data_IF_892931429741
#
_entry.id   IF_892931429741
#
_cell.length_a   1.000
_cell.length_b   1.000
_cell.length_c   1.000
_cell.angle_alpha   90.00
_cell.angle_beta   90.00
_cell.angle_gamma   90.00
#
_symmetry.space_group_name_H-M   'P 1'
#
loop_
_entity.id
_entity.type
_entity.pdbx_description
1 polymer ?
#
# COMPACT_ATOMS: atom_id res chain seq x y z
N UNK A 1 -49.12 -62.73 23.62
CA UNK A 1 -49.96 -61.56 23.37
C UNK A 1 -49.09 -60.46 24.87
N UNK A 2 -47.99 -59.83 24.14
CA UNK A 2 -47.53 -58.82 25.10
C UNK A 2 -46.89 -57.54 24.64
N UNK A 3 -47.68 -57.06 23.69
CA UNK A 3 -47.18 -55.74 22.90
C UNK A 3 -47.60 -54.17 22.52
N UNK A 4 -48.93 -54.07 23.94
CA UNK A 4 -50.12 -53.38 23.70
C UNK A 4 -49.80 -52.08 25.05
N UNK A 5 -48.60 -52.47 26.08
CA UNK A 5 -48.26 -51.48 27.07
C UNK A 5 -47.50 -50.79 27.73
N UNK A 6 -46.31 -50.59 26.43
CA UNK A 6 -45.78 -49.63 26.32
C UNK A 6 -46.04 -48.91 25.74
N UNK A 7 -46.59 -48.79 24.62
CA UNK A 7 -47.65 -47.74 23.38
C UNK A 7 -48.50 -47.35 24.66
N UNK A 8 -49.00 -46.80 25.54
CA UNK A 8 -49.88 -46.65 26.30
C UNK A 8 -49.48 -45.70 27.15
N UNK A 9 -48.41 -46.13 28.14
CA UNK A 9 -47.83 -44.99 29.23
C UNK A 9 -46.62 -43.94 28.50
N UNK A 10 -46.09 -44.03 27.53
CA UNK A 10 -45.63 -43.60 26.68
C UNK A 10 -46.38 -42.19 26.01
N UNK A 11 -47.31 -42.56 25.42
CA UNK A 11 -48.49 -41.30 25.18
C UNK A 11 -48.98 -40.31 25.79
N UNK A 12 -49.46 -40.93 27.49
CA UNK A 12 -49.51 -40.19 28.17
C UNK A 12 -48.32 -38.99 28.46
N UNK A 13 -47.16 -39.37 28.56
CA UNK A 13 -46.44 -38.88 29.35
C UNK A 13 -46.03 -37.83 28.29
N UNK A 14 -46.03 -38.10 26.83
CA UNK A 14 -45.91 -37.01 25.04
C UNK A 14 -47.04 -35.75 25.15
N UNK A 15 -48.16 -36.29 25.67
CA UNK A 15 -50.05 -35.85 25.69
C UNK A 15 -49.09 -34.72 27.16
N UNK A 16 -49.23 -34.83 28.32
CA UNK A 16 -48.92 -33.70 29.41
C UNK A 16 -47.64 -32.83 28.74
N UNK A 17 -46.66 -32.96 28.32
CA UNK A 17 -45.61 -32.15 27.69
C UNK A 17 -46.01 -31.01 26.51
N UNK A 18 -47.11 -31.62 25.81
CA UNK A 18 -47.42 -30.60 25.19
C UNK A 18 -48.43 -30.07 25.51
N UNK A 19 -48.97 -30.02 26.61
CA UNK A 19 -50.03 -28.84 27.36
C UNK A 19 -48.70 -27.90 28.26
N UNK A 20 -47.42 -28.28 28.52
CA UNK A 20 -47.19 -27.03 29.27
C UNK A 20 -46.36 -26.48 28.18
N UNK A 21 -45.63 -26.84 26.64
CA UNK A 21 -45.18 -26.29 26.06
C UNK A 21 -46.09 -25.10 25.72
N UNK A 22 -45.79 -23.59 25.46
CA UNK A 22 -46.95 -22.75 25.08
C UNK A 22 -46.76 -22.37 23.54
N UNK A 23 -46.28 -23.57 23.06
CA UNK A 23 -47.18 -23.74 21.48
C UNK A 23 -48.93 -23.10 20.66
N UNK A 24 -49.01 -21.66 20.99
CA UNK A 24 -50.52 -21.27 20.87
C UNK A 24 -51.37 -22.26 19.97
N UNK A 25 -50.54 -22.75 18.95
CA UNK A 25 -51.11 -24.37 17.90
C UNK A 25 -51.95 -25.38 18.37
N UNK A 26 -50.71 -25.76 19.37
CA UNK A 26 -50.65 -26.97 19.82
C UNK A 26 -52.00 -27.99 20.52
N UNK A 27 -52.69 -26.72 21.42
CA UNK A 27 -54.35 -27.05 21.49
C UNK A 27 -55.12 -26.81 20.90
N UNK A 28 -55.05 -26.48 19.73
CA UNK A 28 -56.17 -26.39 18.91
C UNK A 28 -55.78 -27.86 18.04
N UNK A 29 -55.04 -28.55 18.28
CA UNK A 29 -54.70 -30.07 17.41
C UNK A 29 -55.74 -30.98 18.05
N UNK A 30 -56.19 -31.05 19.31
CA UNK A 30 -57.09 -31.68 20.15
C UNK A 30 -58.85 -31.41 20.03
N UNK A 31 -58.93 -30.51 18.81
CA UNK A 31 -59.84 -30.21 18.22
C UNK A 31 -61.07 -31.31 18.35
N UNK A 32 -62.38 -30.89 18.46
CA UNK A 32 -63.41 -32.26 18.10
C UNK A 32 -63.66 -32.27 16.48
N UNK A 33 -63.46 -31.55 15.83
CA UNK A 33 -63.95 -31.18 14.52
C UNK A 33 -62.50 -31.95 13.35
N UNK A 34 -62.63 -32.87 12.49
CA UNK A 34 -61.80 -33.31 11.81
C UNK A 34 -61.08 -32.24 10.81
N UNK A 35 -62.37 -31.44 10.19
CA UNK A 35 -61.99 -30.24 9.25
C UNK A 35 -61.20 -29.02 10.05
N UNK A 36 -61.39 -28.18 11.12
CA UNK A 36 -60.39 -27.83 12.36
C UNK A 36 -59.23 -28.27 12.38
N UNK A 37 -58.67 -29.46 12.73
CA UNK A 37 -57.72 -29.95 13.29
C UNK A 37 -56.77 -30.35 12.05
N UNK A 38 -57.15 -30.13 10.88
CA UNK A 38 -56.57 -30.65 10.15
C UNK A 38 -56.42 -29.03 9.43
N UNK A 39 -56.91 -28.25 9.39
CA UNK A 39 -56.73 -26.73 9.03
C UNK A 39 -55.63 -26.45 9.93
N UNK A 40 -55.55 -26.55 11.40
CA UNK A 40 -54.30 -25.96 12.33
C UNK A 40 -53.47 -26.89 12.28
N UNK A 41 -53.25 -28.08 12.00
CA UNK A 41 -51.87 -28.94 11.65
C UNK A 41 -50.91 -28.90 10.44
N UNK A 42 -52.11 -28.71 9.31
CA UNK A 42 -51.32 -27.11 7.96
C UNK A 42 -50.90 -26.36 8.35
N UNK A 43 -51.31 -25.24 8.84
CA UNK A 43 -51.14 -23.85 9.52
C UNK A 43 -49.47 -24.31 10.37
N UNK A 44 -49.56 -25.20 11.48
CA UNK A 44 -48.51 -25.33 12.51
C UNK A 44 -47.66 -25.95 11.57
N UNK A 45 -47.51 -27.08 10.57
CA UNK A 45 -46.46 -27.57 10.00
C UNK A 45 -45.66 -26.30 8.65
N UNK A 46 -46.77 -25.79 8.32
CA UNK A 46 -46.45 -24.14 7.24
C UNK A 46 -45.17 -23.53 8.20
N UNK A 47 -45.78 -23.16 9.17
CA UNK A 47 -45.09 -21.80 10.05
C UNK A 47 -43.91 -22.85 10.85
N UNK A 48 -44.15 -23.89 11.07
CA UNK A 48 -42.58 -24.73 11.48
C UNK A 48 -41.73 -24.93 10.08
N UNK A 49 -42.39 -24.97 9.01
CA UNK A 49 -41.36 -25.05 7.94
C UNK A 49 -40.79 -23.89 7.10
N UNK A 50 -41.27 -22.80 7.44
CA UNK A 50 -40.73 -21.02 7.46
C UNK A 50 -39.94 -20.73 8.34
N UNK A 51 -39.84 -20.94 9.42
CA UNK A 51 -39.17 -20.52 10.48
C UNK A 51 -37.69 -21.72 10.41
N UNK A 52 -37.93 -23.02 10.20
CA UNK A 52 -36.75 -23.66 9.50
C UNK A 52 -36.08 -23.04 8.62
N UNK A 53 -36.84 -22.35 7.49
CA UNK A 53 -36.26 -21.73 6.40
C UNK A 53 -35.65 -20.49 6.89
N UNK A 54 -36.07 -19.57 7.45
CA UNK A 54 -35.55 -18.53 8.60
C UNK A 54 -34.36 -18.83 9.23
N UNK A 55 -34.31 -20.47 9.67
CA UNK A 55 -33.08 -20.33 10.75
C UNK A 55 -32.34 -20.82 10.16
N UNK A 56 -32.66 -21.41 8.96
CA UNK A 56 -31.28 -21.87 8.07
C UNK A 56 -30.49 -20.72 7.47
N UNK A 57 -31.50 -19.64 6.93
CA UNK A 57 -31.28 -18.44 5.66
C UNK A 57 -29.98 -17.16 6.74
N UNK A 58 -30.44 -17.42 8.11
CA UNK A 58 -29.49 -16.36 9.36
C UNK A 58 -28.04 -17.53 9.28
N UNK A 59 -28.46 -19.12 9.46
CA UNK A 59 -27.22 -19.53 10.25
C UNK A 59 -26.63 -19.76 9.03
N UNK A 60 -26.50 -20.00 7.44
CA UNK A 60 -25.70 -19.40 6.18
C UNK A 60 -25.09 -18.26 6.06
N UNK A 61 -26.08 -16.99 6.40
CA UNK A 61 -25.70 -15.63 6.71
C UNK A 61 -24.64 -15.30 7.77
N UNK A 62 -24.52 -16.06 9.22
CA UNK A 62 -23.85 -15.87 9.90
C UNK A 62 -22.37 -16.58 9.78
N UNK A 63 -22.65 -17.66 9.05
CA UNK A 63 -21.11 -18.76 8.55
C UNK A 63 -20.75 -18.04 7.59
N UNK A 64 -21.19 -17.32 6.67
CA UNK A 64 -20.52 -16.35 5.64
C UNK A 64 -19.97 -15.19 6.42
N UNK A 65 -19.63 -15.02 7.61
CA UNK A 65 -19.18 -13.71 8.07
C UNK A 65 -19.10 -12.64 7.83
N UNK A 66 -20.28 -11.74 7.10
CA UNK A 66 -20.61 -10.48 6.78
C UNK A 66 -20.09 -9.26 7.57
N UNK A 67 -18.92 -9.03 6.97
CA UNK A 67 -18.13 -7.43 7.42
C UNK A 67 -18.51 -6.36 7.16
N UNK A 68 -19.46 -5.90 8.04
CA UNK A 68 -19.92 -3.96 7.79
C UNK A 68 -18.80 -3.01 7.98
N UNK A 69 -18.37 -2.05 7.02
CA UNK A 69 -17.48 -1.12 7.39
C UNK A 69 -18.23 0.29 7.74
N UNK A 70 -17.94 0.20 9.43
CA UNK A 70 -18.45 1.73 9.48
C UNK A 70 -17.61 3.14 8.99
N UNK A 71 -17.20 4.47 8.74
CA UNK A 71 -17.15 5.43 8.35
C UNK A 71 -17.63 6.52 9.14
N UNK A 72 -16.51 7.01 9.92
CA UNK A 72 -16.45 8.00 10.69
C UNK A 72 -15.64 8.83 11.05
N UNK A 73 -16.08 10.47 10.29
CA UNK A 73 -15.39 11.52 10.13
C UNK A 73 -14.84 12.64 11.17
N UNK A 74 -13.57 11.85 11.75
CA UNK A 74 -13.17 12.86 13.18
C UNK A 74 -12.33 14.47 12.70
N UNK A 75 -12.37 15.25 13.34
CA UNK A 75 -12.15 16.52 13.04
C UNK A 75 -11.29 17.27 14.39
N UNK A 76 -10.48 16.38 14.49
CA UNK A 76 -9.14 16.93 15.60
C UNK A 76 -8.65 18.41 15.71
N UNK A 77 -8.10 18.91 16.56
CA UNK A 77 -7.55 20.41 16.76
C UNK A 77 -6.00 20.32 16.16
N UNK A 78 -5.70 19.06 16.09
CA UNK A 78 -4.21 19.02 15.94
C UNK A 78 -3.89 17.80 14.97
N UNK A 79 -3.44 17.83 13.83
CA UNK A 79 -3.02 16.45 13.27
C UNK A 79 -1.37 16.41 12.95
N UNK A 80 -1.04 15.44 12.69
CA UNK A 80 0.66 14.76 13.01
C UNK A 80 0.77 14.75 11.21
N UNK A 81 1.65 15.85 10.63
CA UNK A 81 2.29 15.70 9.54
C UNK A 81 2.48 14.52 9.02
N UNK A 82 2.55 13.91 7.89
CA UNK A 82 3.27 12.80 6.69
C UNK A 82 4.32 13.12 7.01
N UNK A 83 5.34 11.59 6.74
CA UNK A 83 6.50 11.76 5.92
C UNK A 83 6.39 12.27 4.37
N UNK A 84 6.96 13.14 3.83
CA UNK A 84 6.80 13.36 2.42
C UNK A 84 8.29 13.05 1.78
N UNK A 85 8.54 12.36 1.03
CA UNK A 85 9.31 11.79 -0.02
C UNK A 85 9.73 12.59 -1.46
N UNK A 86 10.21 12.83 -1.40
CA UNK A 86 10.67 13.22 -2.94
C UNK A 86 11.61 12.53 -3.52
N UNK A 87 11.20 12.15 -5.34
CA UNK A 87 12.03 11.11 -5.66
C UNK A 87 11.63 11.73 -6.85
N UNK A 88 12.69 11.96 -7.28
CA UNK A 88 13.61 12.29 -8.65
C UNK A 88 13.05 11.58 -9.86
N UNK A 89 12.50 11.58 -11.17
CA UNK A 89 12.76 10.88 -12.08
C UNK A 89 13.50 10.88 -12.54
N UNK A 90 14.95 11.17 -12.31
CA UNK A 90 16.00 11.29 -13.12
C UNK A 90 17.00 10.16 -11.68
N UNK A 91 17.41 9.01 -11.97
CA UNK A 91 18.31 8.12 -10.98
C UNK A 91 19.58 8.22 -10.57
N UNK A 92 19.84 9.15 -12.38
CA UNK A 92 21.62 9.05 -12.77
C UNK A 92 21.65 10.77 -13.29
N UNK A 93 22.54 10.93 -12.93
CA UNK A 93 23.60 12.45 -13.20
C UNK A 93 25.00 12.00 -14.10
N UNK A 94 24.70 12.76 -15.48
CA UNK A 94 25.89 13.09 -16.43
C UNK A 94 27.65 12.94 -16.04
N UNK A 95 27.13 13.90 -14.86
CA UNK A 95 28.64 14.36 -14.27
C UNK A 95 29.55 13.09 -13.23
N UNK A 96 28.55 12.32 -12.92
CA UNK A 96 28.89 11.05 -11.96
C UNK A 96 29.25 10.34 -13.51
N UNK A 97 28.49 9.81 -13.91
CA UNK A 97 29.33 9.00 -15.35
C UNK A 97 29.81 9.20 -15.92
N UNK A 98 30.29 10.55 -16.18
CA UNK A 98 31.66 10.88 -16.64
C UNK A 98 32.31 11.38 -16.24
N UNK A 99 32.54 11.34 -14.69
CA UNK A 99 33.89 11.67 -13.87
C UNK A 99 35.04 10.91 -13.85
N UNK A 100 36.36 11.37 -13.90
CA UNK A 100 37.56 11.01 -14.15
C UNK A 100 38.03 10.22 -13.50
N UNK A 101 37.17 9.64 -12.26
CA UNK A 101 37.29 8.31 -11.54
C UNK A 101 36.93 6.64 -12.24
N UNK A 102 35.40 7.16 -12.92
CA UNK A 102 34.72 6.40 -13.26
C UNK A 102 35.29 5.93 -15.18
N UNK A 103 35.98 7.07 -15.33
CA UNK A 103 36.32 6.86 -17.11
C UNK A 103 37.85 6.62 -16.87
N UNK A 104 38.50 6.38 -15.79
CA UNK A 104 40.14 5.86 -15.68
C UNK A 104 40.38 4.14 -15.29
N UNK A 105 38.66 3.98 -14.54
CA UNK A 105 38.29 2.21 -14.60
C UNK A 105 38.95 1.18 -15.88
N UNK A 106 39.21 0.57 -15.78
CA UNK A 106 39.41 -0.58 -16.70
C UNK A 106 38.41 -1.52 -17.18
N UNK A 107 37.81 -1.59 -17.74
CA UNK A 107 36.73 -2.95 -18.12
C UNK A 107 36.91 -4.05 -18.25
N UNK A 108 36.33 -5.11 -17.41
CA UNK A 108 36.69 -6.55 -17.45
C UNK A 108 37.18 -7.28 -18.83
N UNK A 109 36.64 -6.64 -19.80
CA UNK A 109 36.46 -7.28 -21.37
C UNK A 109 36.75 -6.08 -22.35
N UNK A 110 37.63 -6.12 -22.76
CA UNK A 110 37.95 -4.93 -23.80
C UNK A 110 37.88 -4.76 -25.35
N UNK A 111 36.64 -5.72 -25.63
CA UNK A 111 36.04 -5.72 -26.62
C UNK A 111 34.89 -4.36 -26.81
N UNK A 112 35.93 -3.85 -28.28
CA UNK A 112 34.66 -2.34 -28.41
C UNK A 112 33.35 -3.20 -28.83
N UNK A 113 32.35 -2.53 -27.50
CA UNK A 113 31.06 -2.73 -27.93
C UNK A 113 30.80 -1.73 -28.92
N UNK A 114 30.17 -1.92 -30.27
CA UNK A 114 29.92 -1.20 -31.21
C UNK A 114 29.53 0.32 -30.69
N UNK A 115 29.73 1.48 -31.91
CA UNK A 115 29.63 2.43 -31.34
C UNK A 115 28.49 3.50 -31.28
N UNK A 116 27.62 2.46 -31.67
CA UNK A 116 25.95 3.12 -31.18
C UNK A 116 25.24 2.42 -29.83
N UNK A 117 26.40 1.79 -28.77
CA UNK A 117 26.40 1.36 -27.22
C UNK A 117 26.15 2.63 -26.67
N UNK A 118 25.38 3.11 -25.92
CA UNK A 118 25.24 4.54 -25.59
C UNK A 118 26.17 4.89 -24.60
N UNK A 119 26.89 5.66 -24.33
CA UNK A 119 27.67 6.27 -23.49
C UNK A 119 27.27 5.38 -21.50
N UNK A 120 25.99 5.61 -21.84
CA UNK A 120 25.58 5.01 -20.03
C UNK A 120 26.42 3.75 -19.70
N UNK A 121 25.95 2.53 -21.31
CA UNK A 121 26.53 1.33 -21.18
C UNK A 121 27.81 1.07 -21.12
N UNK A 122 28.90 1.66 -21.91
CA UNK A 122 30.08 1.93 -21.83
C UNK A 122 30.94 2.24 -20.18
N UNK A 123 30.04 3.48 -19.54
CA UNK A 123 30.12 3.38 -18.15
C UNK A 123 29.91 2.46 -16.95
N UNK A 124 28.70 1.87 -17.19
CA UNK A 124 28.29 0.46 -16.28
C UNK A 124 29.52 -0.44 -16.52
N UNK A 125 29.64 -0.51 -17.44
CA UNK A 125 31.03 -1.74 -18.38
C UNK A 125 32.60 -1.45 -16.81
N UNK A 126 32.66 -0.44 -16.84
CA UNK A 126 33.79 0.23 -16.67
C UNK A 126 33.83 -0.43 -14.84
N UNK A 127 32.70 0.29 -14.15
CA UNK A 127 32.29 -0.16 -12.93
C UNK A 127 31.68 -1.68 -12.61
N UNK A 128 32.09 -2.32 -13.49
CA UNK A 128 31.30 -3.88 -13.33
C UNK A 128 31.62 -4.16 -12.16
N UNK A 129 32.44 -4.27 -11.33
CA UNK A 129 32.91 -4.34 -9.38
C UNK A 129 32.43 -3.78 -9.01
N UNK A 130 31.71 -2.36 -8.85
CA UNK A 130 31.41 -1.70 -8.19
C UNK A 130 30.42 -2.38 -7.77
N UNK A 131 29.41 -2.01 -6.05
CA UNK A 131 28.41 -2.19 -5.53
C UNK A 131 27.33 -1.69 -6.01
N UNK A 132 26.37 -2.31 -6.33
CA UNK A 132 25.19 -1.64 -7.35
C UNK A 132 24.51 -0.54 -6.48
N UNK A 133 24.69 -0.92 -5.05
CA UNK A 133 24.36 0.58 -4.22
C UNK A 133 25.33 1.31 -3.90
N UNK A 134 26.41 1.50 -3.80
CA UNK A 134 27.73 2.51 -4.03
C UNK A 134 27.63 3.50 -4.99
N UNK A 135 26.98 2.56 -6.75
CA UNK A 135 26.69 3.35 -7.56
C UNK A 135 25.39 4.14 -7.72
N UNK A 136 24.06 3.62 -7.05
CA UNK A 136 22.94 4.40 -6.68
C UNK A 136 23.01 5.33 -6.01
N UNK A 137 23.65 5.62 -4.73
CA UNK A 137 23.68 6.00 -3.95
C UNK A 137 24.73 7.55 -4.28
N UNK A 138 25.46 6.81 -5.42
CA UNK A 138 26.15 8.36 -5.69
C UNK A 138 25.74 8.86 -7.04
N UNK A 139 24.67 8.23 -8.13
CA UNK A 139 24.37 8.57 -9.32
C UNK A 139 23.41 9.37 -9.22
N UNK A 140 22.77 9.69 -7.94
CA UNK A 140 20.73 10.20 -8.08
C UNK A 140 21.46 11.55 -8.02
N UNK A 141 20.74 12.82 -7.95
CA UNK A 141 21.00 14.10 -7.43
C UNK A 141 21.35 14.55 -6.63
N UNK A 142 21.41 15.48 -6.21
CA UNK A 142 22.44 15.35 -4.45
C UNK A 142 21.13 16.58 -3.82
N UNK A 143 20.81 16.33 -2.84
CA UNK A 143 19.69 17.13 -2.08
C UNK A 143 19.68 18.16 -2.26
N UNK A 144 20.84 19.15 -1.62
CA UNK A 144 21.28 20.61 -1.76
C UNK A 144 20.71 21.06 -3.21
N UNK A 145 21.07 19.85 -4.28
CA UNK A 145 20.98 20.87 -5.67
C UNK A 145 19.62 20.12 -5.91
N UNK A 146 18.66 19.07 -5.47
CA UNK A 146 17.21 18.64 -6.10
C UNK A 146 16.45 20.11 -5.12
N UNK A 147 16.68 19.97 -4.26
CA UNK A 147 15.85 21.11 -3.07
C UNK A 147 16.09 22.32 -3.00
N UNK A 148 16.33 23.42 -3.67
CA UNK A 148 16.51 24.56 -4.00
C UNK A 148 16.23 25.42 -2.57
N UNK A 149 14.77 25.42 -2.00
CA UNK A 149 13.81 25.74 -1.37
C UNK A 149 13.07 24.97 -0.43
N UNK A 150 13.09 24.80 0.98
CA UNK A 150 12.02 24.64 2.14
C UNK A 150 11.16 25.21 2.99
N UNK A 151 9.85 25.12 2.58
CA UNK A 151 9.54 26.35 3.64
C UNK A 151 8.66 26.04 4.79
N UNK A 152 8.47 25.40 5.74
CA UNK A 152 7.70 24.97 7.07
C UNK A 152 6.06 26.11 6.96
N UNK A 153 5.00 25.54 7.12
CA UNK A 153 3.62 25.72 8.07
C UNK A 153 3.72 27.27 8.37
N UNK A 154 4.70 27.41 9.71
CA UNK A 154 4.88 28.41 10.12
C UNK A 154 5.75 30.13 9.39
N UNK A 155 6.10 29.27 8.29
CA UNK A 155 6.94 30.34 7.66
C UNK A 155 8.40 29.92 7.59
N UNK A 156 9.27 29.26 8.72
CA UNK A 156 10.71 29.03 8.73
C UNK A 156 11.04 28.23 7.11
N UNK A 157 12.59 28.52 7.46
CA UNK A 157 13.15 27.57 6.71
C UNK A 157 13.04 25.79 7.30
N UNK A 158 13.27 24.99 6.40
CA UNK A 158 13.53 23.41 6.97
C UNK A 158 15.12 23.29 7.05
N UNK A 159 15.26 22.67 8.39
CA UNK A 159 16.54 21.91 8.65
C UNK A 159 16.69 20.85 7.36
N UNK A 160 17.97 21.26 6.68
CA UNK A 160 18.64 20.42 5.74
C UNK A 160 19.08 18.94 6.46
N UNK A 161 19.30 18.80 7.87
CA UNK A 161 19.48 17.66 8.43
C UNK A 161 18.42 16.40 8.55
N UNK A 162 16.87 17.10 8.59
CA UNK A 162 15.97 16.37 9.05
C UNK A 162 15.51 15.39 7.60
N UNK A 163 16.50 15.79 6.05
CA UNK A 163 16.37 15.45 4.96
C UNK A 163 16.97 13.70 5.09
N UNK A 164 16.44 12.94 4.86
CA UNK A 164 16.82 11.39 4.80
C UNK A 164 17.04 10.51 3.38
N UNK A 165 18.03 9.58 3.83
CA UNK A 165 17.84 9.25 2.08
C UNK A 165 17.07 7.95 2.44
N UNK A 166 15.93 7.60 1.91
CA UNK A 166 15.08 6.40 1.58
C UNK A 166 14.97 5.77 0.28
N UNK A 167 15.08 4.35 0.18
CA UNK A 167 14.71 3.35 -0.68
C UNK A 167 13.76 3.01 -1.42
N UNK A 168 13.12 2.96 -2.29
CA UNK A 168 12.43 2.36 -2.87
C UNK A 168 12.43 0.85 -3.85
N UNK A 169 12.07 0.28 -4.47
CA UNK A 169 12.50 -0.80 -5.78
C UNK A 169 12.77 -0.12 -6.59
N UNK A 170 12.85 1.28 -7.19
CA UNK A 170 12.41 2.45 -8.46
C UNK A 170 13.55 2.66 -8.46
N UNK A 171 14.41 3.29 -7.01
CA UNK A 171 15.30 4.07 -6.58
C UNK A 171 15.02 4.65 -5.33
N UNK A 172 16.43 6.19 -5.46
CA UNK A 172 16.30 6.81 -4.45
C UNK A 172 15.39 7.79 -4.11
N UNK A 173 14.82 8.10 -3.18
CA UNK A 173 14.41 8.98 -2.77
C UNK A 173 14.96 10.42 -1.26
N UNK A 174 14.44 11.59 -1.01
CA UNK A 174 14.99 12.29 0.01
C UNK A 174 13.73 12.56 0.68
N UNK A 175 13.20 12.02 2.00
CA UNK A 175 12.59 12.43 2.81
C UNK A 175 12.44 13.47 3.63
N UNK A 176 11.75 13.74 4.06
CA UNK A 176 10.94 14.78 5.18
C UNK A 176 10.48 14.42 6.16
N UNK A 177 10.36 15.01 7.18
CA UNK A 177 9.30 14.44 8.63
C UNK A 177 9.63 12.58 8.53
N UNK A 178 10.42 11.93 8.31
CA UNK A 178 10.79 10.52 8.91
C UNK A 178 10.73 10.01 9.84
N UNK A 179 11.60 10.81 10.95
CA UNK A 179 12.47 10.13 12.28
C UNK A 179 10.82 10.55 13.07
N UNK A 180 10.22 9.70 13.97
CA UNK A 180 9.44 9.25 14.61
C UNK A 180 9.69 10.27 15.66
N UNK A 181 10.26 10.61 15.98
CA UNK A 181 11.05 10.93 17.49
C UNK A 181 10.61 12.96 18.00
N UNK A 182 10.17 13.53 16.96
CA UNK A 182 9.97 14.97 17.01
C UNK A 182 9.18 14.98 15.19
N UNK A 183 7.77 14.50 15.60
CA UNK A 183 6.96 14.16 14.65
C UNK A 183 6.29 16.09 14.17
N UNK A 184 6.53 16.75 12.94
CA UNK A 184 5.68 17.95 12.97
C UNK A 184 4.00 17.90 12.96
N UNK A 185 3.57 19.21 14.02
CA UNK A 185 2.30 19.28 14.08
C UNK A 185 1.45 19.99 13.30
N UNK A 186 0.31 20.21 12.82
CA UNK A 186 -0.34 21.24 12.11
C UNK A 186 -1.49 20.88 12.70
N UNK A 187 -2.08 22.26 13.02
CA UNK A 187 -3.32 23.04 13.57
C UNK A 187 -4.34 23.11 12.83
N UNK A 188 -4.00 24.12 11.67
CA UNK A 188 -4.94 24.72 10.72
C UNK A 188 -5.03 23.92 9.02
N UNK A 189 -6.03 23.71 8.33
CA UNK A 189 -6.22 23.07 7.35
C UNK A 189 -6.13 24.95 5.94
N UNK A 190 -4.84 24.66 5.29
CA UNK A 190 -4.74 25.72 3.52
C UNK A 190 -3.57 25.17 3.17
N UNK A 191 -3.07 26.27 2.62
CA UNK A 191 -1.99 26.78 1.44
C UNK A 191 -0.96 27.42 2.77
N UNK A 192 -1.44 28.26 3.41
CA UNK A 192 -0.72 28.69 4.64
C UNK A 192 0.19 28.14 5.13
N UNK A 193 -0.30 27.26 5.72
CA UNK A 193 -0.17 26.29 6.42
C UNK A 193 0.27 24.36 5.62
N UNK A 194 0.85 24.71 4.60
CA UNK A 194 1.49 23.89 3.76
C UNK A 194 2.98 23.66 3.80
N UNK A 195 3.81 23.22 3.58
CA UNK A 195 4.92 22.32 3.28
C UNK A 195 5.26 22.92 1.69
N UNK A 196 6.24 24.38 1.54
CA UNK A 196 6.49 24.88 0.46
C UNK A 196 7.71 24.27 -0.45
N UNK A 197 7.89 23.58 -0.96
CA UNK A 197 9.25 23.05 -1.87
C UNK A 197 9.42 23.75 -2.93
N UNK A 198 10.51 24.14 -3.14
CA UNK A 198 11.40 24.88 -4.70
C UNK A 198 12.19 23.71 -5.14
N UNK A 199 12.10 22.80 -6.31
CA UNK A 199 13.00 21.60 -6.71
C UNK A 199 13.18 21.74 -8.40
N UNK A 200 14.64 21.22 -8.08
CA UNK A 200 15.38 21.16 -9.59
C UNK A 200 15.47 20.23 -10.16
N UNK A 201 14.55 19.83 -11.43
CA UNK A 201 14.62 18.45 -11.68
C UNK A 201 15.57 17.85 -13.28
N UNK A 202 17.02 18.94 -12.27
CA UNK A 202 17.65 18.55 -12.82
C UNK A 202 17.78 18.07 -14.73
N UNK A 203 17.48 18.47 -15.80
CA UNK A 203 17.34 17.77 -16.52
C UNK A 203 17.74 17.64 -17.70
N UNK A 204 19.47 18.90 -17.18
CA UNK A 204 20.36 19.14 -18.33
C UNK A 204 21.36 17.77 -17.17
N UNK A 205 21.28 17.19 -16.39
CA UNK A 205 22.18 16.17 -15.84
C UNK A 205 21.70 14.72 -16.24
N UNK A 206 20.35 14.68 -17.02
CA UNK A 206 19.87 13.35 -17.13
C UNK A 206 19.99 12.49 -18.20
N UNK A 207 21.29 11.19 -18.35
CA UNK A 207 21.12 10.91 -19.45
C UNK A 207 20.29 9.91 -20.22
N UNK A 208 20.09 10.00 -21.47
CA UNK A 208 18.96 9.24 -22.39
C UNK A 208 20.04 8.22 -22.45
N UNK A 209 19.09 6.77 -21.49
CA UNK A 209 18.94 5.82 -21.18
C UNK A 209 18.17 5.19 -22.35
N UNK A 210 18.64 4.12 -23.72
CA UNK A 210 17.36 3.03 -24.16
C UNK A 210 17.88 1.90 -24.69
N UNK A 211 17.66 0.92 -23.51
CA UNK A 211 18.11 -0.20 -23.58
C UNK A 211 17.35 -1.40 -23.28
N UNK A 212 17.62 -2.35 -24.06
CA UNK A 212 16.73 -3.69 -23.56
C UNK A 212 16.96 -4.25 -21.68
N UNK A 213 17.81 -3.70 -21.53
CA UNK A 213 17.59 -3.87 -19.45
C UNK A 213 18.06 -2.80 -18.88
N UNK A 214 18.58 -1.74 -19.56
CA UNK A 214 18.12 -0.31 -18.69
C UNK A 214 17.40 0.94 -19.43
N UNK A 215 16.85 1.57 -18.96
CA UNK A 215 16.27 2.61 -19.85
C UNK A 215 15.66 3.88 -19.09
N UNK A 216 16.42 4.85 -19.31
CA UNK A 216 15.46 6.49 -18.13
C UNK A 216 13.97 6.49 -18.50
N UNK A 217 13.12 6.60 -17.25
CA UNK A 217 11.83 6.66 -17.21
C UNK A 217 11.41 7.96 -18.19
N UNK A 218 10.39 8.12 -18.97
CA UNK A 218 10.54 9.23 -20.18
C UNK A 218 10.03 10.47 -19.81
N UNK A 219 9.46 10.62 -18.04
CA UNK A 219 8.62 11.48 -17.57
C UNK A 219 9.99 12.53 -16.74
N UNK A 220 10.05 13.78 -17.04
CA UNK A 220 10.68 14.67 -16.26
C UNK A 220 9.90 15.01 -14.87
N UNK A 221 10.60 15.17 -14.27
CA UNK A 221 10.03 15.58 -12.70
C UNK A 221 10.51 14.81 -11.77
N UNK A 222 9.41 14.78 -10.96
CA UNK A 222 9.20 13.82 -9.76
C UNK A 222 8.25 13.08 -9.76
N UNK A 223 8.36 12.24 -8.89
CA UNK A 223 7.17 11.91 -7.62
C UNK A 223 7.14 11.97 -6.33
N UNK A 224 5.84 12.31 -5.74
CA UNK A 224 6.09 13.10 -4.78
C UNK A 224 5.45 11.94 -3.76
N UNK A 225 5.79 10.91 -2.77
CA UNK A 225 5.28 10.09 -2.00
C UNK A 225 4.82 11.25 -0.18
N UNK A 226 3.55 10.32 -0.20
CA UNK A 226 2.80 10.96 1.26
C UNK A 226 2.68 9.95 1.57
N UNK A 227 3.10 9.01 3.52
CA UNK A 227 3.17 8.06 3.80
C UNK A 227 3.08 8.46 5.14
N UNK A 228 3.14 7.30 6.04
CA UNK A 228 3.15 6.88 7.33
C UNK A 228 4.37 7.49 8.00
N UNK A 229 4.88 7.50 9.25
CA UNK A 229 6.37 7.45 9.87
C UNK A 229 6.14 5.97 10.23
N UNK A 230 5.50 5.41 10.37
CA UNK A 230 5.51 3.43 10.50
C UNK A 230 5.89 3.03 9.59
N UNK A 231 5.46 3.38 7.86
CA UNK A 231 5.42 2.91 6.63
C UNK A 231 6.61 3.04 6.03
N UNK A 232 7.26 2.30 5.23
CA UNK A 232 8.13 2.76 3.92
C UNK A 232 7.60 2.48 2.76
N UNK A 233 7.74 3.23 2.19
CA UNK A 233 7.04 3.51 0.25
C UNK A 233 7.66 2.31 -0.34
N UNK A 234 7.43 0.78 -0.49
CA UNK A 234 7.70 0.19 -1.86
C UNK A 234 8.17 0.73 -2.55
N UNK A 235 7.66 1.42 -3.54
CA UNK A 235 7.73 1.83 -4.88
C UNK A 235 6.92 3.46 -4.67
N UNK A 236 7.54 3.87 -6.08
CA UNK A 236 7.59 5.41 -6.71
C UNK A 236 5.79 5.59 -7.13
N UNK A 237 5.42 4.49 -7.64
CA UNK A 237 4.42 3.97 -8.78
C UNK A 237 3.10 4.96 -8.20
N UNK A 238 2.97 5.02 -6.60
CA UNK A 238 1.39 5.41 -5.77
C UNK A 238 1.61 6.85 -5.68
N UNK A 239 3.18 7.40 -6.42
CA UNK A 239 3.34 8.89 -6.02
C UNK A 239 2.76 9.78 -6.73
N UNK A 240 2.30 10.72 -6.77
CA UNK A 240 1.72 12.06 -7.52
C UNK A 240 3.02 12.45 -7.80
N UNK A 241 2.86 12.93 -9.11
CA UNK A 241 3.81 12.83 -10.65
C UNK A 241 3.42 14.56 -10.66
N UNK A 242 4.54 15.30 -10.23
CA UNK A 242 4.98 16.74 -10.34
C UNK A 242 6.21 16.84 -11.48
N UNK A 243 5.30 17.83 -12.44
CA UNK A 243 5.31 18.47 -13.38
C UNK A 243 7.18 19.45 -13.49
N UNK A 244 7.95 19.78 -13.92
CA UNK A 244 8.63 20.61 -13.77
C UNK A 244 8.55 21.75 -14.53
N UNK A 245 8.31 23.64 -14.18
CA UNK A 245 7.87 24.44 -14.74
C UNK A 245 6.43 25.31 -14.37
N UNK A 246 5.89 24.20 -13.59
CA UNK A 246 4.82 24.40 -12.63
C UNK A 246 4.58 24.17 -11.15
N UNK A 247 3.75 25.36 -10.57
CA UNK A 247 3.21 25.70 -9.05
C UNK A 247 2.53 24.29 -8.94
N UNK A 248 2.49 23.08 -8.47
CA UNK A 248 1.76 21.87 -8.04
C UNK A 248 1.06 22.08 -6.71
N UNK A 249 -0.16 22.27 -6.05
CA UNK A 249 -0.49 21.66 -4.97
C UNK A 249 -0.96 20.39 -4.52
N UNK A 250 -0.84 19.85 -3.61
CA UNK A 250 -1.02 18.43 -3.45
C UNK A 250 -1.47 18.00 -2.09
N UNK A 251 -2.92 18.75 -1.78
CA UNK A 251 -4.03 18.17 -1.18
C UNK A 251 -4.08 16.80 -0.51
N UNK A 252 -4.34 16.74 0.43
CA UNK A 252 -4.35 14.78 0.65
C UNK A 252 -5.18 15.06 2.41
N UNK A 253 -5.66 13.74 2.67
CA UNK A 253 -6.08 13.35 3.47
C UNK A 253 -5.67 12.69 4.69
N UNK A 254 -6.03 12.75 6.00
CA UNK A 254 -5.63 11.55 6.42
C UNK A 254 -6.48 10.02 6.46
N UNK A 255 -5.99 8.77 6.48
CA UNK A 255 -7.50 7.72 6.60
C UNK A 255 -7.04 6.85 7.22
N UNK A 256 -7.25 6.87 8.82
CA UNK A 256 -6.95 5.57 9.32
C UNK A 256 -8.24 4.20 8.60
N UNK A 257 -7.59 3.15 9.03
CA UNK A 257 -8.52 1.76 8.49
C UNK A 257 -7.66 0.51 9.36
N UNK A 258 -8.62 0.17 10.42
CA UNK A 258 -8.53 -0.68 11.40
C UNK A 258 -9.66 -1.41 10.39
N UNK A 259 -8.80 -2.49 10.49
CA UNK A 259 -9.65 -4.18 9.95
C UNK A 259 -10.06 -4.97 11.22
N UNK A 260 -10.73 -5.99 10.35
CA UNK A 260 -10.85 -7.03 11.92
C UNK A 260 -10.11 -8.12 11.33
N UNK A 261 -9.32 -9.15 12.19
CA UNK A 261 -8.10 -9.74 12.02
C UNK A 261 -8.60 -11.59 10.98
N UNK A 262 -9.57 -11.86 11.73
CA UNK A 262 -10.31 -12.78 10.75
C UNK A 262 -10.22 -12.53 9.15
N UNK A 263 -10.64 -11.26 9.03
CA UNK A 263 -10.47 -11.22 7.35
C UNK A 263 -8.96 -11.24 6.89
N UNK A 264 -8.53 -12.28 6.99
CA UNK A 264 -6.68 -12.03 6.24
C UNK A 264 -6.13 -11.26 6.59
N UNK A 265 -5.82 -10.55 7.82
CA UNK A 265 -4.58 -9.34 7.99
C UNK A 265 -4.45 -9.90 9.16
N UNK A 266 -3.41 -9.51 9.68
CA UNK A 266 -2.23 -9.43 10.92
C UNK A 266 -2.64 -8.18 11.54
N UNK A 267 -2.60 -8.64 13.08
CA UNK A 267 -2.85 -7.89 14.01
C UNK A 267 -1.69 -7.32 14.72
N UNK A 268 -1.08 -6.05 14.79
CA UNK A 268 -0.03 -5.26 15.70
C UNK A 268 -0.13 -5.39 16.84
N UNK A 269 1.15 -6.24 17.23
CA UNK A 269 1.32 -6.48 18.43
C UNK A 269 2.54 -5.61 19.08
N UNK A 270 2.90 -5.78 20.31
CA UNK A 270 3.77 -5.01 21.13
C UNK A 270 4.84 -5.54 20.56
N UNK A 271 5.43 -7.03 20.13
CA UNK A 271 6.37 -7.38 19.66
C UNK A 271 6.34 -7.50 17.91
N UNK A 272 5.64 -6.90 17.33
CA UNK A 272 5.47 -6.43 16.46
C UNK A 272 6.23 -4.63 15.97
N UNK A 273 5.37 -4.09 16.53
CA UNK A 273 5.74 -2.92 16.65
C UNK A 273 6.93 -2.31 17.18
N UNK A 274 7.38 -3.19 18.26
CA UNK A 274 9.43 -2.95 18.77
C UNK A 274 10.13 -3.23 17.58
N UNK A 275 9.74 -3.98 16.35
CA UNK A 275 11.00 -4.27 15.57
C UNK A 275 10.26 -3.37 13.92
N UNK A 276 9.62 -2.59 14.13
CA UNK A 276 9.35 -1.47 13.06
C UNK A 276 9.98 -1.04 12.38
N UNK A 277 11.65 -0.70 12.85
CA UNK A 277 12.60 0.24 12.71
C UNK A 277 13.57 -1.16 11.39
N UNK A 278 13.78 -1.96 11.79
CA UNK A 278 14.45 -2.75 11.11
C UNK A 278 13.55 -3.27 10.02
N UNK A 279 14.38 -3.05 9.09
CA UNK A 279 13.38 -3.30 7.40
C UNK A 279 13.76 -4.90 7.45
N UNK A 280 14.70 -5.55 8.07
CA UNK A 280 14.79 -7.35 7.32
C UNK A 280 14.25 -8.04 8.43
N UNK A 281 13.87 -7.31 9.65
CA UNK A 281 13.28 -8.71 10.66
C UNK A 281 11.93 -9.24 10.02
N UNK A 282 12.09 -10.62 10.65
CA UNK A 282 10.88 -11.69 10.45
C UNK A 282 9.73 -10.98 10.38
N UNK A 283 9.35 -10.00 11.58
CA UNK A 283 8.24 -9.98 12.85
C UNK A 283 7.86 -8.35 12.06
N UNK A 284 8.31 -7.36 11.26
CA UNK A 284 8.42 -6.09 10.71
C UNK A 284 7.00 -6.50 9.84
N UNK A 285 6.26 -6.45 10.10
CA UNK A 285 4.65 -6.31 9.19
C UNK A 285 4.73 -5.52 8.03
N UNK A 286 5.21 -3.98 8.22
CA UNK A 286 5.13 -2.77 7.07
C UNK A 286 5.86 -3.10 5.81
N UNK A 287 7.20 -3.80 5.83
CA UNK A 287 8.22 -3.98 5.41
C UNK A 287 8.53 -5.59 4.37
N UNK A 288 6.98 -5.93 4.65
CA UNK A 288 6.86 -7.34 3.92
C UNK A 288 6.86 -7.52 2.88
N UNK A 289 5.85 -6.97 2.03
CA UNK A 289 6.75 -6.96 0.44
C UNK A 289 7.83 -6.34 -0.20
N UNK A 290 8.54 -5.33 0.55
CA UNK A 290 10.11 -5.46 0.17
C UNK A 290 10.89 -6.38 0.84
N UNK A 291 10.77 -7.11 2.48
CA UNK A 291 11.71 -7.77 2.31
C UNK A 291 11.34 -9.29 1.16
N UNK A 292 10.22 -9.82 0.75
CA UNK A 292 10.17 -10.76 -0.43
C UNK A 292 10.85 -10.58 -1.85
N UNK A 293 10.32 -8.67 -1.87
CA UNK A 293 11.08 -8.19 -3.38
C UNK A 293 12.91 -8.88 -3.43
N UNK A 294 13.53 -8.72 -2.34
CA UNK A 294 14.33 -8.66 -1.34
C UNK A 294 15.10 -10.19 -1.81
N UNK A 295 14.13 -11.23 -1.13
CA UNK A 295 14.46 -12.69 -1.02
C UNK A 295 14.37 -13.00 -2.45
N UNK A 296 13.53 -13.01 -3.74
CA UNK A 296 12.89 -13.04 -4.82
C UNK A 296 14.47 -12.28 -5.51
N UNK A 297 14.95 -11.39 -5.19
CA UNK A 297 16.28 -11.24 -6.29
C UNK A 297 17.73 -11.65 -5.94
N UNK A 298 17.44 -12.38 -4.61
CA UNK A 298 19.03 -12.85 -3.41
C UNK A 298 18.35 -14.28 -4.62
N UNK A 299 17.79 -15.25 -4.05
CA UNK A 299 17.56 -16.66 -4.41
C UNK A 299 17.89 -16.60 -6.31
N UNK A 300 17.46 -15.44 -7.11
CA UNK A 300 17.48 -15.41 -7.99
C UNK A 300 19.45 -14.98 -8.95
N UNK A 301 20.09 -14.34 -8.28
CA UNK A 301 21.15 -14.02 -8.80
C UNK A 301 22.13 -13.85 -7.84
N UNK A 302 22.18 -14.86 -6.34
CA UNK A 302 23.28 -15.07 -5.41
C UNK A 302 23.96 -13.97 -4.99
N UNK A 303 23.44 -12.94 -4.63
CA UNK A 303 24.18 -11.50 -4.51
C UNK A 303 23.14 -10.76 -3.64
N UNK A 304 23.90 -10.36 -2.65
CA UNK A 304 22.69 -9.15 -2.06
C UNK A 304 22.31 -7.68 -2.10
N UNK A 305 21.35 -7.23 -2.05
CA UNK A 305 21.56 -5.65 -2.09
C UNK A 305 20.56 -5.05 -0.93
N UNK A 306 21.08 -6.00 0.34
CA UNK A 306 20.18 -5.66 2.07
C UNK A 306 20.55 -4.37 2.19
N UNK A 307 22.14 -4.18 1.82
CA UNK A 307 22.36 -2.95 2.63
C UNK A 307 21.74 -1.60 1.93
N UNK A 308 21.37 -1.92 1.31
CA UNK A 308 20.40 -0.14 0.46
C UNK A 308 19.36 -0.08 1.69
N UNK A 309 18.54 -0.62 1.98
CA UNK A 309 17.64 -0.65 3.36
C UNK A 309 17.96 -0.65 5.07
N UNK A 310 19.15 -1.39 5.16
CA UNK A 310 20.06 -1.06 6.58
C UNK A 310 20.53 0.51 6.09
N UNK A 311 20.15 1.44 7.46
CA UNK A 311 20.55 2.69 7.67
C UNK A 311 22.76 2.52 7.60
N UNK A 312 22.94 3.57 7.54
CA UNK A 312 24.17 3.95 7.88
C UNK A 312 24.98 3.67 9.14
N UNK A 313 24.23 3.79 10.02
CA UNK A 313 24.54 2.96 11.04
C UNK A 313 25.35 1.54 11.44
N UNK A 314 26.52 1.70 12.64
CA UNK A 314 27.61 0.75 12.17
C UNK A 314 26.42 -0.56 13.15
N UNK A 315 25.88 -1.24 12.87
CA UNK A 315 25.79 -2.09 13.35
C UNK A 315 26.34 -2.99 12.50
N UNK A 316 27.36 -3.93 13.29
CA UNK A 316 28.61 -4.35 12.66
C UNK A 316 27.95 -5.30 11.85
N UNK A 317 28.48 -5.73 10.40
CA UNK A 317 28.07 -7.02 9.80
C UNK A 317 28.97 -8.21 10.52
N UNK A 318 28.14 -8.90 11.57
CA UNK A 318 28.76 -10.08 11.87
C UNK A 318 29.63 -10.85 11.07
N UNK A 319 30.53 -11.56 11.16
CA UNK A 319 31.71 -11.85 10.02
C UNK A 319 31.53 -13.32 9.84
N UNK A 320 30.30 -13.93 10.20
CA UNK A 320 29.53 -14.95 9.74
C UNK A 320 28.55 -15.51 8.41
N UNK A 321 28.11 -13.74 7.92
CA UNK A 321 27.43 -14.44 6.91
C UNK A 321 28.20 -13.48 5.55
N UNK A 322 29.10 -13.93 5.29
CA UNK A 322 30.14 -13.60 4.06
C UNK A 322 29.06 -13.45 2.78
N UNK A 323 28.03 -12.17 2.76
CA UNK A 323 27.30 -11.20 1.91
C UNK A 323 27.74 -10.85 0.87
N UNK A 324 27.85 -11.86 -0.53
CA UNK A 324 28.05 -10.98 -1.81
C UNK A 324 27.66 -9.88 -2.05
N UNK A 325 27.77 -8.67 -1.84
CA UNK A 325 27.15 -7.45 -1.87
C UNK A 325 26.41 -7.32 -3.84
N UNK A 326 25.86 -7.27 -4.49
CA UNK A 326 25.56 -7.34 -5.68
C UNK A 326 26.47 -6.44 -6.42
N UNK A 327 27.35 -6.82 -7.47
CA UNK A 327 28.28 -6.07 -7.88
C UNK A 327 27.28 -5.29 -9.28
N UNK A 328 27.48 -3.97 -9.52
CA UNK A 328 26.64 -3.60 -10.96
C UNK A 328 26.49 -4.65 -12.32
N UNK A 329 27.24 -5.28 -12.46
CA UNK A 329 27.18 -6.03 -13.68
C UNK A 329 26.74 -7.11 -13.47
N UNK A 330 26.19 -7.74 -12.27
CA UNK A 330 24.74 -8.43 -11.51
C UNK A 330 23.36 -7.96 -11.79
N UNK A 331 23.48 -6.65 -11.38
CA UNK A 331 22.36 -6.40 -10.99
C UNK A 331 21.70 -5.76 -12.33
N UNK A 332 22.54 -5.93 -13.96
CA UNK A 332 21.93 -5.14 -14.48
C UNK A 332 21.41 -6.00 -16.00
N UNK A 333 21.69 -7.40 -15.74
CA UNK A 333 21.73 -8.47 -16.38
C UNK A 333 19.73 -8.76 -16.52
N UNK A 334 19.55 -8.93 -17.82
CA UNK A 334 18.16 -9.46 -18.37
C UNK A 334 17.61 -10.57 -17.81
N UNK A 335 18.30 -11.05 -16.40
CA UNK A 335 17.71 -11.92 -15.63
C UNK A 335 17.34 -11.04 -13.93
N UNK A 336 18.59 -10.57 -13.56
CA UNK A 336 18.90 -9.93 -12.50
C UNK A 336 18.55 -8.24 -12.54
N UNK A 337 17.78 -7.52 -13.30
CA UNK A 337 17.92 -6.04 -13.13
C UNK A 337 17.05 -5.94 -11.82
N UNK A 338 18.06 -5.23 -11.15
CA UNK A 338 16.85 -4.11 -10.11
C UNK A 338 15.47 -3.03 -10.96
N UNK A 339 15.16 -3.50 -10.18
CA UNK A 339 13.45 -2.51 -10.79
C UNK A 339 14.25 -0.82 -10.41
N UNK A 340 15.10 -0.14 -10.21
CA UNK A 340 16.01 0.76 -9.95
C UNK A 340 16.49 1.26 -11.69
N UNK A 341 16.90 0.07 -12.16
CA UNK A 341 17.12 0.42 -13.34
C UNK A 341 16.41 -0.28 -14.74
N UNK A 342 15.25 -0.96 -14.01
CA UNK A 342 14.36 -1.03 -15.52
C UNK A 342 13.53 -0.11 -15.10
N UNK A 343 12.66 0.37 -16.52
CA UNK A 343 11.85 0.90 -16.57
C UNK A 343 10.62 0.18 -17.53
N UNK A 344 10.69 -1.21 -17.34
CA UNK A 344 9.97 -1.93 -18.43
C UNK A 344 9.46 -3.49 -17.84
N UNK A 345 8.00 -2.29 -16.76
CA UNK A 345 6.84 -3.54 -17.51
C UNK A 345 6.76 -5.01 -17.75
N UNK A 346 7.61 -5.07 -18.18
CA UNK A 346 7.58 -6.63 -19.34
C UNK A 346 9.20 -7.34 -18.99
N UNK A 347 9.50 -8.29 -17.73
CA UNK A 347 10.13 -9.30 -18.52
C UNK A 347 11.12 -9.53 -17.12
N UNK A 348 10.70 -10.33 -15.67
CA UNK A 348 11.53 -10.99 -15.04
C UNK A 348 12.15 -9.90 -13.69
N UNK A 349 12.21 -10.73 -12.82
CA UNK A 349 11.69 -11.78 -12.25
C UNK A 349 10.67 -11.47 -10.96
N UNK A 350 10.08 -10.57 -10.42
CA UNK A 350 9.40 -10.03 -10.21
C UNK A 350 8.11 -9.80 -11.15
N UNK A 351 7.42 -10.93 -11.28
CA UNK A 351 5.77 -10.96 -11.62
C UNK A 351 5.44 -10.13 -11.13
N UNK A 352 4.85 -8.98 -11.09
CA UNK A 352 3.84 -7.85 -10.85
C UNK A 352 3.46 -8.34 -9.32
N UNK A 353 3.84 -6.78 -8.53
CA UNK A 353 3.48 -6.87 -7.49
C UNK A 353 1.58 -6.78 -6.94
N UNK A 354 1.25 -6.32 -7.95
CA UNK A 354 0.17 -6.72 -8.47
C UNK A 354 -0.65 -8.09 -8.88
N UNK A 355 -0.07 -9.22 -8.56
CA UNK A 355 -0.11 -10.34 -8.42
C UNK A 355 -0.01 -11.42 -7.14
N UNK A 356 0.82 -10.29 -6.24
CA UNK A 356 1.15 -10.42 -4.74
C UNK A 356 -0.81 -10.12 -4.30
N UNK A 357 -1.32 -11.83 -3.57
CA UNK A 357 -2.49 -11.41 -2.80
C UNK A 357 -2.45 -9.94 -1.83
N UNK A 358 -4.35 -9.77 -1.97
CA UNK A 358 -4.46 -8.23 -1.01
C UNK A 358 -4.29 -8.56 0.28
N UNK A 359 -4.29 -9.80 1.06
CA UNK A 359 -3.64 -10.07 2.21
C UNK A 359 -2.43 -10.45 2.36
N UNK A 360 -1.03 -10.08 1.82
CA UNK A 360 -0.17 -9.44 2.25
C UNK A 360 0.58 -8.31 2.43
N UNK A 361 -0.39 -7.37 1.75
CA UNK A 361 -0.26 -5.93 1.97
C UNK A 361 -0.65 -5.42 3.28
N UNK A 362 0.04 -4.75 4.28
CA UNK A 362 -0.23 -3.97 5.20
C UNK A 362 -1.41 -3.05 5.66
N UNK A 363 -1.96 -2.71 6.40
CA UNK A 363 -3.27 -2.19 6.32
C UNK A 363 -3.05 -0.54 5.78
N UNK A 364 -2.25 -0.17 5.41
CA UNK A 364 -1.66 1.27 5.06
C UNK A 364 -2.70 2.31 5.88
N UNK A 365 -1.44 3.23 6.36
CA UNK A 365 -2.32 4.68 5.73
C UNK A 365 -2.09 5.17 5.53
N UNK A 366 -3.59 5.26 4.35
CA UNK A 366 -4.05 5.39 3.25
C UNK A 366 -4.59 6.92 2.47
N UNK A 367 -2.84 7.45 2.41
CA UNK A 367 -2.80 9.10 2.33
C UNK A 367 -3.32 9.62 1.14
N UNK A 368 -4.74 9.64 1.24
CA UNK A 368 -5.72 10.01 -0.41
C UNK A 368 -4.66 10.98 -0.58
N UNK A 369 -3.95 11.34 -1.88
CA UNK A 369 -3.38 12.47 -2.55
C UNK A 369 -4.48 12.74 -3.22
N UNK A 370 -5.20 14.27 -3.06
CA UNK A 370 -6.32 14.69 -3.99
C UNK A 370 -5.82 15.61 -4.86
N UNK A 371 -6.06 14.06 -5.90
CA UNK A 371 -5.64 14.41 -7.37
C UNK A 371 -6.82 15.03 -7.71
N UNK A 372 -6.91 16.15 -8.61
CA UNK A 372 -8.25 16.82 -8.66
C UNK A 372 -8.81 16.00 -10.31
N UNK A 373 -9.18 14.79 -9.99
CA UNK A 373 -10.54 14.45 -10.48
C UNK A 373 -11.43 15.40 -10.19
N UNK A 374 -11.96 15.95 -11.53
CA UNK A 374 -13.17 16.93 -10.96
C UNK A 374 -14.66 16.80 -11.66
N UNK A 375 -14.64 15.81 -10.07
CA UNK A 375 -15.85 14.93 -9.76
C UNK A 375 -16.32 15.61 -8.73
N UNK A 376 -17.05 16.94 -9.11
CA UNK A 376 -17.75 18.42 -8.35
C UNK A 376 -19.42 18.12 -8.22
N UNK A 377 -19.79 16.98 -7.27
CA UNK A 377 -20.95 16.45 -7.33
C UNK A 377 -22.01 18.16 -6.80
N UNK A 378 -22.27 18.49 -7.46
CA UNK A 378 -23.59 19.21 -6.76
C UNK A 378 -24.55 18.18 -5.92
N UNK A 379 -24.47 18.91 -4.69
CA UNK A 379 -25.85 17.49 -3.76
C UNK A 379 -26.92 18.50 -4.00
N UNK A 380 -28.11 18.92 -4.47
CA UNK A 380 -29.06 19.21 -4.14
C UNK A 380 -29.48 18.22 -3.34
N UNK A 381 -30.81 19.10 -2.89
CA UNK A 381 -31.14 18.51 -1.44
C UNK A 381 -33.30 18.50 -2.48
N UNK A 382 -33.43 17.08 -2.73
CA UNK A 382 -34.65 16.82 -3.26
C UNK A 382 -36.29 16.14 -2.01
N UNK A 383 -36.25 16.17 -1.27
CA UNK A 383 -37.08 15.98 -0.32
C UNK A 383 -36.46 15.17 0.72
N UNK A 384 -37.45 14.49 1.71
CA UNK A 384 -37.03 13.50 2.63
C UNK A 384 -37.74 12.03 2.09
N UNK A 385 -37.30 10.90 3.08
CA UNK A 385 -37.79 9.70 2.52
C UNK A 385 -39.02 9.47 3.75
N UNK A 386 -39.12 7.91 3.21
CA UNK A 386 -40.66 7.25 3.97
C UNK A 386 -40.11 7.46 5.25
N UNK A 387 -39.17 7.09 5.79
CA UNK A 387 -38.56 7.02 6.88
C UNK A 387 -38.04 8.79 7.82
N UNK A 388 -38.19 9.24 6.93
CA UNK A 388 -37.79 10.78 7.76
C UNK A 388 -36.12 11.12 6.81
N UNK A 389 -35.50 10.17 6.80
CA UNK A 389 -34.29 10.52 5.71
C UNK A 389 -34.22 11.48 5.04
N UNK A 390 -33.04 12.49 4.99
CA UNK A 390 -33.01 13.42 3.92
C UNK A 390 -32.36 13.43 2.37
N UNK A 391 -33.27 13.23 1.56
CA UNK A 391 -32.94 12.57 0.10
C UNK A 391 -32.26 13.66 -0.54
N UNK A 392 -31.11 13.80 -1.61
CA UNK A 392 -29.93 14.45 -2.09
C UNK A 392 -30.33 13.83 -3.57
N UNK A 393 -30.82 14.42 -4.66
CA UNK A 393 -29.84 13.72 -6.10
C UNK A 393 -28.51 14.28 -6.24
N UNK A 394 -27.55 13.49 -6.62
CA UNK A 394 -26.13 13.91 -7.00
C UNK A 394 -26.07 13.54 -8.42
N UNK A 395 -25.72 14.43 -9.24
CA UNK A 395 -25.76 15.09 -10.98
C UNK A 395 -24.21 14.96 -11.02
N UNK A 396 -23.84 14.14 -11.83
CA UNK A 396 -22.28 13.70 -12.31
C UNK A 396 -22.28 15.18 -13.59
N UNK A 397 -21.58 16.31 -12.54
CA UNK A 397 -20.81 17.27 -14.27
C UNK A 397 -19.81 16.69 -14.63
N UNK A 398 -19.61 15.84 -16.16
CA UNK A 398 -18.53 15.64 -16.83
C UNK A 398 -18.20 16.92 -17.48
N UNK A 399 -16.77 17.52 -16.68
CA UNK A 399 -15.95 18.31 -17.31
C UNK A 399 -15.08 18.06 -17.54
N UNK A 400 -15.20 18.05 -19.11
CA UNK A 400 -14.04 17.40 -20.30
C UNK A 400 -13.36 18.74 -20.19
N UNK A 401 -11.97 18.58 -19.73
CA UNK A 401 -10.86 19.82 -19.72
C UNK A 401 -10.31 20.10 -21.15
N UNK A 402 -10.67 20.69 -21.77
CA UNK A 402 -10.34 21.59 -23.44
C UNK A 402 -9.32 21.86 -22.69
N UNK A 403 -8.09 21.53 -23.49
CA UNK A 403 -6.58 22.40 -23.54
C UNK A 403 -6.78 23.90 -24.46
N UNK A 404 -6.18 24.76 -23.80
CA UNK A 404 -6.01 26.10 -25.05
C UNK A 404 -5.00 25.78 -25.72
#
# INVERSE_FOLDING_TARGET
MQDNSRTMTERIGIHYLFEEIDITGVRHLKARNLSARSTWSGILVLFTALTLYQIYEQIDEFLGFPTVTNIEAEYPSEILFPAIAVCPNNQYRISYLASKEVLKRVPPDNRTIGANWAFFIKTINRMWDVPAEEFLRSAVPELNTTIISCTLPDGTACDMSQWKQIWTINGLCWAFNYDKGWPIVIDEAGPSHSLRLILNAETYERPTICGATVSTPPENGFKILIYDQDEQPISTATGASVVPGFSTNLPFRIKLRRKMPDAGCLEETDVTAAEAEDFFDERNIHTCAGRLYHHLFENQCNCSVRSLYTGCDGTSFTSSDAVQHAPISRAVTSRCTLAAFSTSNKGNPGRDLSELPKSILPSRGDYMLGLPKAEASEKRFVGFGPDGSRVFEEKAVNFQAGIP
#
